data_IF_514631634865
#
_entry.id   IF_514631634865
#
_cell.length_a   1.000
_cell.length_b   1.000
_cell.length_c   1.000
_cell.angle_alpha   90.00
_cell.angle_beta   90.00
_cell.angle_gamma   90.00
#
_symmetry.space_group_name_H-M   'P 1'
#
loop_
_entity.id
_entity.type
_entity.pdbx_description
1 polymer ?
#
# COMPACT_ATOMS: atom_id res chain seq x y z
N UNK A 1 -4.87 3.43 7.69
CA UNK A 1 -3.79 2.88 6.41
C UNK A 1 -4.68 2.30 5.45
N UNK A 2 -4.95 2.59 4.13
CA UNK A 2 -5.78 2.25 2.98
C UNK A 2 -5.65 0.98 2.86
N UNK A 3 -5.16 0.00 3.59
CA UNK A 3 -4.84 -1.50 3.97
C UNK A 3 -4.86 -1.51 5.05
N UNK A 4 -6.55 -2.29 5.50
CA UNK A 4 -6.95 -2.44 6.73
C UNK A 4 -8.24 -1.08 7.26
N UNK A 5 -7.88 -0.16 7.20
CA UNK A 5 -8.81 0.75 8.38
C UNK A 5 -9.74 1.36 6.86
N UNK A 6 -9.32 1.51 6.02
CA UNK A 6 -10.16 2.10 4.66
C UNK A 6 -11.16 1.13 3.90
N UNK A 7 -12.32 0.93 4.49
CA UNK A 7 -13.16 -0.66 3.89
C UNK A 7 -14.11 0.18 2.70
N UNK A 8 -14.68 1.18 2.84
CA UNK A 8 -15.37 2.03 2.49
C UNK A 8 -14.93 3.52 1.96
N UNK A 9 -16.09 4.09 0.72
CA UNK A 9 -15.60 5.33 0.09
C UNK A 9 -16.16 6.65 1.15
N UNK A 10 -17.10 6.28 2.09
CA UNK A 10 -18.29 6.99 3.23
C UNK A 10 -16.38 7.30 4.54
N UNK A 11 -15.58 6.23 4.30
CA UNK A 11 -14.68 6.55 5.49
C UNK A 11 -13.55 7.71 5.03
N UNK A 12 -13.75 8.06 3.22
CA UNK A 12 -13.02 9.12 2.45
C UNK A 12 -13.13 10.90 3.34
N UNK A 13 -12.46 11.59 3.79
CA UNK A 13 -12.45 12.10 3.73
C UNK A 13 -10.92 13.54 3.89
N UNK A 14 -11.01 14.89 3.79
CA UNK A 14 -10.18 15.99 4.37
C UNK A 14 -9.68 16.14 2.70
N UNK A 15 -8.18 15.84 2.55
CA UNK A 15 -7.36 15.42 1.54
C UNK A 15 -7.36 14.41 0.62
N UNK A 16 -7.87 13.36 1.00
CA UNK A 16 -8.78 11.99 0.50
C UNK A 16 -9.20 12.43 -0.20
N UNK A 17 -10.23 13.02 0.07
CA UNK A 17 -11.64 13.11 -0.62
C UNK A 17 -11.24 13.61 -2.00
N UNK A 18 -10.43 14.84 -2.36
CA UNK A 18 -9.73 15.08 -3.73
C UNK A 18 -8.66 14.40 -4.80
N UNK A 19 -8.35 13.30 -3.96
CA UNK A 19 -7.17 12.88 -4.54
C UNK A 19 -7.97 11.61 -5.45
N UNK A 20 -7.54 11.94 -6.57
CA UNK A 20 -8.06 10.74 -7.92
C UNK A 20 -8.49 9.72 -7.80
N UNK A 21 -7.11 8.54 -7.01
CA UNK A 21 -7.25 7.44 -6.87
C UNK A 21 -8.74 6.92 -5.56
N UNK A 22 -9.24 7.98 -5.12
CA UNK A 22 -10.19 7.96 -4.04
C UNK A 22 -11.64 8.26 -4.55
N UNK A 23 -11.74 8.62 -5.85
CA UNK A 23 -13.08 9.00 -6.42
C UNK A 23 -13.71 7.95 -6.68
N UNK A 24 -15.07 7.69 -6.84
CA UNK A 24 -16.27 6.22 -6.41
C UNK A 24 -15.73 5.19 -7.21
N UNK A 25 -14.95 5.32 -8.72
CA UNK A 25 -15.33 4.41 -9.57
C UNK A 25 -13.26 3.87 -9.31
N UNK A 26 -12.84 4.46 -8.71
CA UNK A 26 -11.62 4.36 -8.93
C UNK A 26 -11.33 3.82 -7.32
N UNK A 27 -11.69 4.31 -6.39
CA UNK A 27 -11.87 3.26 -5.21
C UNK A 27 -12.13 1.77 -5.25
N UNK A 28 -13.40 2.03 -5.66
CA UNK A 28 -13.94 0.14 -6.20
C UNK A 28 -12.92 -0.34 -6.96
N UNK A 29 -12.19 0.12 -7.98
CA UNK A 29 -11.26 -0.70 -8.47
C UNK A 29 -10.02 -0.56 -7.49
N UNK A 30 -9.38 -0.14 -6.85
CA UNK A 30 -8.48 -0.01 -6.21
C UNK A 30 -8.65 -0.75 -4.73
N UNK A 31 -10.06 -0.98 -4.51
CA UNK A 31 -10.60 -1.87 -3.21
C UNK A 31 -9.83 -3.05 -3.57
N UNK A 32 -10.00 -3.48 -5.27
CA UNK A 32 -9.92 -5.11 -5.52
C UNK A 32 -8.44 -5.36 -5.38
N UNK A 33 -7.79 -4.27 -5.65
CA UNK A 33 -6.69 -4.27 -5.48
C UNK A 33 -5.78 -5.04 -4.27
N UNK A 34 -6.21 -3.83 -3.18
CA UNK A 34 -5.77 -3.94 -1.71
C UNK A 34 -6.25 -5.25 -1.22
N UNK A 35 -7.45 -5.76 -1.40
CA UNK A 35 -8.26 -6.83 -1.01
C UNK A 35 -7.56 -8.37 -1.44
N UNK A 36 -7.03 -8.17 -2.62
CA UNK A 36 -5.64 -9.65 -2.94
C UNK A 36 -4.45 -9.48 -2.13
N UNK A 37 -3.85 -8.04 -2.06
CA UNK A 37 -2.79 -7.46 -1.36
C UNK A 37 -3.01 -8.56 0.25
N UNK A 38 -4.13 -7.93 0.86
CA UNK A 38 -4.69 -8.35 2.32
C UNK A 38 -4.92 -9.77 1.94
N UNK A 39 -5.62 -10.87 1.21
CA UNK A 39 -5.03 -12.15 1.24
C UNK A 39 -3.90 -12.38 1.06
N UNK A 40 -2.86 -11.95 0.53
CA UNK A 40 -1.62 -12.45 1.02
C UNK A 40 -0.73 -12.05 1.97
N UNK A 41 -1.43 -11.16 2.73
CA UNK A 41 -0.82 -10.79 3.83
C UNK A 41 -1.21 -11.77 5.02
N UNK A 42 -2.51 -11.96 4.89
CA UNK A 42 -3.35 -13.28 5.31
C UNK A 42 -2.67 -14.78 5.59
N UNK A 43 -2.15 -14.68 4.17
CA UNK A 43 -1.17 -16.23 4.07
C UNK A 43 0.19 -16.10 4.49
N UNK A 44 0.68 -15.23 4.83
CA UNK A 44 1.82 -14.83 5.61
C UNK A 44 1.61 -14.32 6.53
N UNK A 45 0.63 -14.65 7.17
CA UNK A 45 0.41 -14.62 8.72
C UNK A 45 0.89 -13.30 9.23
N UNK A 46 0.83 -11.85 8.78
CA UNK A 46 1.14 -10.54 8.72
C UNK A 46 0.53 -9.64 8.45
N UNK A 47 0.57 -8.35 9.09
CA UNK A 47 -0.48 -7.25 8.31
C UNK A 47 -0.48 -6.86 7.29
N UNK A 48 -1.19 -6.12 6.30
CA UNK A 48 -0.89 -5.56 5.10
C UNK A 48 0.39 -4.47 5.31
N UNK A 49 -0.28 -3.86 6.45
CA UNK A 49 1.38 -2.62 6.44
C UNK A 49 2.43 -3.09 6.79
N UNK A 50 2.47 -4.81 7.35
CA UNK A 50 3.80 -5.15 7.45
C UNK A 50 4.53 -5.80 6.49
N UNK A 51 3.69 -6.50 5.51
CA UNK A 51 3.71 -7.05 4.58
C UNK A 51 4.37 -6.10 3.13
N UNK A 52 3.64 -5.12 3.29
CA UNK A 52 3.92 -3.57 2.27
C UNK A 52 5.84 -3.37 2.68
N UNK A 53 6.06 -2.90 3.80
CA UNK A 53 7.09 -2.70 4.53
C UNK A 53 8.22 -3.97 4.43
N UNK A 54 7.94 -4.94 4.14
CA UNK A 54 8.37 -6.25 3.77
C UNK A 54 9.26 -6.07 2.39
N UNK A 55 7.94 -5.64 1.56
CA UNK A 55 8.37 -5.86 0.08
C UNK A 55 8.91 -4.61 0.14
N UNK A 56 8.98 -3.61 0.65
CA UNK A 56 9.85 -2.57 0.30
C UNK A 56 11.33 -2.91 0.54
N UNK A 57 11.45 -3.11 1.64
CA UNK A 57 12.93 -4.01 2.19
C UNK A 57 13.25 -4.74 1.16
N UNK A 58 12.81 -5.75 0.67
CA UNK A 58 13.39 -6.66 -0.02
C UNK A 58 13.53 -6.43 -1.46
N UNK A 59 13.43 -4.77 -1.56
CA UNK A 59 14.02 -4.12 -3.02
C UNK A 59 15.75 -4.37 -3.25
N UNK A 60 15.99 -4.30 -2.23
CA UNK A 60 17.68 -4.51 -2.18
C UNK A 60 18.45 -3.95 -1.14
N UNK A 61 19.42 -4.75 -0.53
CA UNK A 61 20.22 -4.14 0.75
C UNK A 61 20.93 -2.82 1.03
N UNK A 62 20.54 -1.86 0.07
CA UNK A 62 20.67 -0.25 -0.09
C UNK A 62 19.53 0.13 -0.01
N UNK A 63 18.47 -0.77 0.18
CA UNK A 63 16.95 0.23 0.49
C UNK A 63 16.57 0.01 2.29
N UNK A 64 16.03 1.71 2.92
CA UNK A 64 15.78 1.82 3.88
C UNK A 64 14.05 2.28 3.39
N UNK A 65 13.36 1.77 4.40
CA UNK A 65 11.91 2.67 4.75
C UNK A 65 12.14 3.26 5.79
N UNK A 66 11.48 4.46 5.50
CA UNK A 66 11.27 5.00 6.90
C UNK A 66 10.06 5.74 7.05
N UNK A 67 9.03 4.67 8.13
CA UNK A 67 7.46 4.80 8.28
C UNK A 67 7.47 5.67 9.18
N UNK A 68 6.60 6.71 9.20
CA UNK A 68 6.03 7.78 9.85
C UNK A 68 4.83 7.28 10.66
N UNK A 69 5.14 7.52 12.03
CA UNK A 69 4.00 7.25 12.78
C UNK A 69 3.74 8.52 14.35
N UNK A 70 2.60 8.69 15.03
CA UNK A 70 3.04 9.29 15.96
C UNK A 70 2.53 8.44 17.02
N UNK A 71 2.21 6.99 17.25
CA UNK A 71 1.56 5.76 18.04
C UNK A 71 3.13 5.11 18.12
N UNK A 72 3.23 4.44 19.47
CA UNK A 72 3.54 3.23 19.96
C UNK A 72 3.68 2.01 19.50
N UNK A 73 2.23 1.59 19.31
CA UNK A 73 1.43 0.62 19.16
C UNK A 73 2.04 0.38 17.45
N UNK A 74 1.73 1.64 16.65
CA UNK A 74 2.09 1.10 15.04
C UNK A 74 3.31 1.19 15.16
N UNK A 75 4.16 1.76 15.46
CA UNK A 75 5.56 1.50 15.31
C UNK A 75 6.05 0.10 15.88
N UNK A 76 5.44 -0.62 16.56
CA UNK A 76 5.42 -2.26 16.85
C UNK A 76 5.16 -3.04 16.06
N UNK A 77 4.08 -2.53 15.36
CA UNK A 77 3.10 -2.59 14.05
C UNK A 77 4.26 -2.80 12.94
N UNK A 78 4.98 -1.86 12.83
CA UNK A 78 6.03 -1.55 11.62
C UNK A 78 7.06 -2.28 11.37
N UNK A 79 7.93 -2.39 12.73
CA UNK A 79 9.21 -2.67 13.40
C UNK A 79 8.77 -4.65 13.08
N UNK A 80 7.98 -5.28 13.41
CA UNK A 80 7.13 -6.23 13.10
C UNK A 80 7.51 -7.01 11.01
N UNK A 81 7.45 -5.87 10.38
CA UNK A 81 7.61 -6.38 9.11
C UNK A 81 9.46 -6.99 9.02
N UNK A 82 10.07 -7.01 9.56
CA UNK A 82 11.36 -7.64 9.43
C UNK A 82 11.06 -8.42 9.69
N UNK A 83 10.56 -9.27 10.23
CA UNK A 83 10.28 -10.47 10.78
C UNK A 83 9.33 -11.82 9.47
N UNK A 84 9.09 -10.93 8.82
CA UNK A 84 8.21 -11.14 7.08
C UNK A 84 9.62 -11.68 6.74
N UNK A 85 9.76 -13.23 6.25
CA UNK A 85 10.25 -13.85 5.03
C UNK A 85 9.86 -13.29 3.83
N UNK A 86 10.27 -12.99 2.89
CA UNK A 86 9.51 -12.78 1.45
C UNK A 86 10.38 -13.92 0.16
N UNK A 87 9.96 -14.86 -0.10
CA UNK A 87 10.91 -15.67 -1.19
C UNK A 87 11.10 -15.13 -2.47
N UNK A 88 11.22 -15.25 -3.27
CA UNK A 88 11.11 -15.37 -4.77
C UNK A 88 9.66 -15.46 -5.29
N UNK A 89 9.18 -16.43 -5.36
CA UNK A 89 7.45 -16.95 -5.23
C UNK A 89 6.68 -15.95 -4.70
N UNK A 90 6.82 -15.32 -3.11
CA UNK A 90 6.18 -14.43 -2.44
C UNK A 90 6.59 -13.22 -3.94
N UNK A 91 7.06 -12.73 -3.43
CA UNK A 91 7.28 -11.16 -4.78
C UNK A 91 7.29 -11.44 -5.61
N UNK A 92 7.10 -12.31 -6.78
CA UNK A 92 6.60 -12.76 -7.77
C UNK A 92 4.82 -12.46 -7.73
N UNK A 93 4.83 -13.06 -6.62
CA UNK A 93 2.89 -12.85 -6.55
C UNK A 93 2.12 -11.63 -6.41
N UNK A 94 3.26 -10.69 -5.27
CA UNK A 94 3.12 -9.58 -4.88
C UNK A 94 2.87 -8.89 -6.24
N UNK A 95 3.85 -8.82 -6.95
CA UNK A 95 3.60 -8.25 -8.30
C UNK A 95 3.09 -8.53 -9.53
N UNK A 96 2.23 -9.58 -9.28
CA UNK A 96 1.02 -9.91 -10.49
C UNK A 96 -0.12 -9.21 -9.71
N UNK A 97 0.07 -9.53 -8.06
CA UNK A 97 -1.49 -9.20 -7.85
C UNK A 97 -1.49 -7.30 -7.28
N UNK A 98 -0.53 -6.63 -7.40
CA UNK A 98 -0.79 -5.24 -7.68
C UNK A 98 0.77 -4.79 -8.87
N UNK A 99 0.34 -5.36 -10.54
CA UNK A 99 1.41 -4.52 -11.79
C UNK A 99 1.51 -2.91 -11.46
N UNK A 100 2.35 -2.82 -12.08
CA UNK A 100 2.60 -1.18 -11.87
C UNK A 100 1.83 -0.76 -12.92
N UNK A 101 1.46 0.32 -12.56
CA UNK A 101 0.08 1.02 -13.48
C UNK A 101 -1.05 0.39 -12.84
N UNK A 102 -1.29 -0.81 -12.23
CA UNK A 102 -2.77 -1.15 -11.78
C UNK A 102 -3.78 -0.01 -10.90
N UNK A 103 -3.11 0.59 -10.16
CA UNK A 103 -4.14 1.03 -9.35
C UNK A 103 -4.35 2.24 -10.36
N UNK A 104 -5.82 3.02 -10.33
CA UNK A 104 -7.04 3.31 -11.12
C UNK A 104 -6.77 4.99 -10.18
N UNK A 105 -6.71 6.00 -11.33
CA UNK A 105 -6.56 7.33 -11.46
C UNK A 105 -5.21 7.55 -10.74
N UNK A 106 -4.90 8.83 -11.25
CA UNK A 106 -3.28 9.49 -11.03
C UNK A 106 -2.43 9.89 -9.66
N UNK A 107 -1.16 9.49 -9.47
CA UNK A 107 -0.48 9.60 -8.18
C UNK A 107 -0.77 11.42 -7.31
N UNK A 108 -1.14 11.88 -8.04
CA UNK A 108 -1.59 13.13 -7.60
C UNK A 108 -2.91 14.08 -8.46
N UNK A 109 -3.39 14.86 -7.78
CA UNK A 109 -4.02 15.70 -8.43
C UNK A 109 -3.88 15.98 -9.37
N UNK A 110 -4.58 17.10 -10.42
CA UNK A 110 -3.83 17.28 -11.69
C UNK A 110 -2.94 18.62 -11.41
N UNK A 111 -3.36 19.42 -10.51
CA UNK A 111 -2.26 20.73 -9.80
C UNK A 111 -1.20 20.21 -9.63
N UNK A 112 -1.19 18.73 -8.74
CA UNK A 112 -0.01 18.41 -8.17
C UNK A 112 1.12 17.45 -9.50
N UNK A 113 0.38 17.02 -10.58
CA UNK A 113 1.04 16.36 -11.90
C UNK A 113 2.11 17.16 -12.29
N UNK A 114 1.33 18.45 -12.29
CA UNK A 114 2.13 19.62 -13.19
C UNK A 114 3.30 19.88 -12.64
N UNK A 115 4.02 19.50 -11.56
CA UNK A 115 5.17 19.45 -11.00
C UNK A 115 6.00 18.04 -11.27
N UNK A 116 5.69 17.08 -11.73
CA UNK A 116 6.24 15.43 -11.80
C UNK A 116 6.60 15.28 -13.22
N UNK A 117 7.91 15.79 -13.19
CA UNK A 117 8.48 14.94 -14.81
C UNK A 117 8.69 13.78 -14.69
N UNK A 118 8.03 12.99 -15.69
CA UNK A 118 8.26 11.59 -16.20
C UNK A 118 9.94 10.99 -16.81
#
# INVERSE_FOLDING_TARGET
FLAGAIQDISQIDGRRAAHPRFQPENFAHNRGLVDRFEALAAEKGCTPSQLALAWVLAQGDDVVAIPGTRSIARLEENLGALQVALTPDDLARLDAAIPVGAAAGTRYAAAGMTSVQI
#
